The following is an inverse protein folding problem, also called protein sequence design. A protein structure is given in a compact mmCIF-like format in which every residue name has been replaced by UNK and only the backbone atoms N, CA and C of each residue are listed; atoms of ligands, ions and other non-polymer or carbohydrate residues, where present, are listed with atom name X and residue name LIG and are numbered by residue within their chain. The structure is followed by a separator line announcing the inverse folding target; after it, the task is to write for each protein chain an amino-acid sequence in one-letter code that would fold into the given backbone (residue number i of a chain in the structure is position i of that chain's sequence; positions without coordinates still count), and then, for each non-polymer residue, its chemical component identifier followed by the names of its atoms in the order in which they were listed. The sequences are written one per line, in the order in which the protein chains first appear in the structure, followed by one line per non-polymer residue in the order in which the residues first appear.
data_IF_520019502682
#
_entry.id   IF_520019502682
#
_cell.length_a   1.000
_cell.length_b   1.000
_cell.length_c   1.000
_cell.angle_alpha   90.00
_cell.angle_beta   90.00
_cell.angle_gamma   90.00
#
_symmetry.space_group_name_H-M   'P 1'
#
loop_
_entity.id
_entity.type
_entity.pdbx_description
1 polymer ?
#
# COMPACT_ATOMS: atom_id res chain seq x y z
N UNK A 1 24.73 12.03 12.22
CA UNK A 1 24.10 11.84 12.95
C UNK A 1 22.68 12.38 12.36
N UNK A 2 23.05 13.34 12.10
CA UNK A 2 21.57 14.24 11.35
C UNK A 2 20.98 13.41 9.97
N UNK A 3 21.89 12.73 9.21
CA UNK A 3 21.68 11.80 8.53
C UNK A 3 20.33 10.36 8.49
N UNK A 4 20.68 10.04 10.09
CA UNK A 4 20.02 8.54 10.83
C UNK A 4 18.71 8.95 11.49
N UNK A 5 18.06 9.98 10.69
CA UNK A 5 16.74 10.11 11.34
C UNK A 5 16.15 11.03 10.48
N UNK A 6 16.76 11.17 9.36
CA UNK A 6 15.39 11.63 7.99
C UNK A 6 15.94 11.06 6.71
N UNK A 7 15.05 10.20 6.37
CA UNK A 7 15.12 9.01 5.35
C UNK A 7 15.50 9.93 3.93
N UNK A 8 15.39 11.15 3.53
CA UNK A 8 15.95 11.99 2.73
C UNK A 8 17.45 12.24 2.69
N UNK A 9 17.84 12.50 4.05
CA UNK A 9 18.99 13.20 4.32
C UNK A 9 20.34 11.92 4.30
N UNK A 10 19.71 10.40 4.41
CA UNK A 10 20.02 9.22 4.36
C UNK A 10 19.72 8.68 3.13
N UNK A 11 19.20 8.83 2.24
CA UNK A 11 18.98 8.15 0.94
C UNK A 11 20.44 9.14 0.02
N UNK A 12 20.18 10.61 0.34
CA UNK A 12 21.32 11.75 -0.17
C UNK A 12 22.60 11.26 0.17
N UNK A 13 22.81 10.57 1.76
CA UNK A 13 24.23 10.48 1.99
C UNK A 13 24.69 8.92 1.31
N UNK A 14 23.82 7.74 1.74
CA UNK A 14 23.96 6.05 0.15
C UNK A 14 24.20 6.55 -0.78
N UNK A 15 23.54 7.59 -1.89
CA UNK A 15 23.95 7.31 -2.59
C UNK A 15 25.23 8.32 -3.21
N UNK A 16 25.50 9.39 -2.37
CA UNK A 16 26.33 10.41 -3.02
C UNK A 16 27.82 9.86 -1.88
N UNK A 17 27.61 9.17 -1.41
CA UNK A 17 28.95 9.08 -0.28
C UNK A 17 29.12 7.65 0.01
N UNK A 18 28.08 6.81 -0.18
CA UNK A 18 28.50 5.19 -0.26
C UNK A 18 28.40 4.89 -1.42
N UNK A 19 27.88 5.23 -2.65
CA UNK A 19 27.14 4.94 -3.94
C UNK A 19 26.28 3.45 -4.12
N UNK A 20 25.47 4.07 -2.57
CA UNK A 20 24.36 2.53 -2.79
C UNK A 20 23.01 3.40 -3.31
N UNK A 21 22.67 2.33 -4.39
CA UNK A 21 21.50 2.67 -5.08
C UNK A 21 19.92 2.47 -4.03
N UNK A 22 19.26 3.91 -3.97
CA UNK A 22 17.95 3.72 -3.85
C UNK A 22 17.00 3.68 -4.29
N UNK A 23 15.77 3.38 -4.18
CA UNK A 23 14.98 3.32 -4.88
C UNK A 23 14.10 4.51 -5.29
N UNK A 24 13.94 5.77 -4.20
CA UNK A 24 13.91 7.02 -4.74
C UNK A 24 14.61 8.07 -4.24
N UNK A 25 15.13 9.14 -4.95
CA UNK A 25 16.00 10.14 -4.74
C UNK A 25 15.47 10.77 -2.95
N UNK A 26 14.19 11.04 -3.18
CA UNK A 26 13.46 11.53 -2.41
C UNK A 26 12.21 11.05 -1.81
N UNK A 27 12.65 9.31 -1.62
CA UNK A 27 11.56 8.57 -0.53
C UNK A 27 11.28 9.09 0.78
N UNK A 28 10.00 9.04 1.00
CA UNK A 28 9.31 9.97 2.35
C UNK A 28 9.56 8.78 3.28
N UNK A 29 9.46 7.75 3.19
CA UNK A 29 9.66 6.61 4.18
C UNK A 29 10.77 6.22 4.25
N UNK A 30 11.21 5.72 5.44
CA UNK A 30 12.61 5.61 5.65
C UNK A 30 12.73 4.07 5.09
N UNK A 31 12.98 3.20 4.70
CA UNK A 31 13.28 1.98 4.20
C UNK A 31 14.02 0.39 5.37
N UNK A 32 14.48 1.57 6.14
CA UNK A 32 15.31 0.56 7.03
C UNK A 32 14.62 0.31 8.16
N UNK A 33 13.37 1.54 8.87
CA UNK A 33 12.81 1.51 9.71
C UNK A 33 12.01 0.07 9.02
N UNK A 34 10.88 0.37 8.37
CA UNK A 34 9.94 -0.11 7.13
C UNK A 34 10.23 -1.80 7.57
N UNK A 35 11.48 -2.17 6.99
CA UNK A 35 11.67 -3.56 7.30
C UNK A 35 12.27 -4.55 8.24
N UNK A 36 12.41 -3.26 9.28
CA UNK A 36 12.19 -3.49 11.04
C UNK A 36 11.10 -3.82 11.35
N UNK A 37 9.95 -3.20 11.03
CA UNK A 37 8.47 -3.49 11.19
C UNK A 37 8.14 -5.13 10.77
N UNK A 38 8.90 -5.59 9.68
CA UNK A 38 8.57 -6.68 9.14
C UNK A 38 8.73 -7.94 10.31
N UNK A 39 7.31 -8.65 10.40
CA UNK A 39 7.16 -9.75 10.89
C UNK A 39 6.36 -10.80 9.98
N UNK A 40 7.42 -12.05 9.90
CA UNK A 40 6.78 -13.09 8.84
C UNK A 40 6.09 -14.09 9.50
N UNK A 41 5.63 -13.76 10.91
CA UNK A 41 4.80 -14.59 11.87
C UNK A 41 3.19 -13.90 11.60
N UNK A 42 2.95 -12.85 10.95
CA UNK A 42 1.59 -12.47 11.31
C UNK A 42 0.83 -13.35 9.73
N UNK A 43 -0.07 -13.89 10.30
CA UNK A 43 -0.91 -14.84 9.57
C UNK A 43 -2.67 -14.06 10.05
N UNK A 44 -3.34 -14.03 8.86
CA UNK A 44 -5.10 -13.70 9.16
C UNK A 44 -5.64 -14.15 10.19
N UNK A 45 -5.01 -15.69 10.66
CA UNK A 45 -5.86 -16.62 11.78
C UNK A 45 -5.82 -15.50 13.01
N UNK A 46 -4.49 -14.79 13.37
CA UNK A 46 -4.55 -14.00 14.53
C UNK A 46 -5.18 -12.84 14.41
N UNK A 47 -6.04 -12.52 13.62
CA UNK A 47 -7.22 -11.57 13.48
C UNK A 47 -8.63 -11.70 13.27
N UNK A 48 -8.73 -13.29 13.40
CA UNK A 48 -9.83 -14.21 12.83
C UNK A 48 -11.08 -13.21 13.69
N UNK A 49 -12.37 -12.71 13.43
CA UNK A 49 -13.22 -11.96 14.17
C UNK A 49 -12.75 -10.49 14.52
N UNK A 50 -11.83 -10.07 14.29
CA UNK A 50 -11.39 -8.76 14.70
C UNK A 50 -11.64 -7.84 13.73
N UNK A 51 -12.33 -6.51 14.06
CA UNK A 51 -12.87 -5.66 12.74
C UNK A 51 -11.55 -5.09 12.06
N UNK A 52 -11.78 -5.02 10.58
CA UNK A 52 -10.49 -4.42 9.76
C UNK A 52 -11.25 -3.24 9.00
N UNK A 53 -10.26 -2.70 8.16
CA UNK A 53 -10.27 -1.79 7.67
C UNK A 53 -9.96 -2.32 6.19
N UNK A 54 -10.31 -2.87 5.35
CA UNK A 54 -10.26 -2.65 3.63
C UNK A 54 -9.43 -1.65 2.46
N UNK A 55 -8.61 -0.85 2.53
CA UNK A 55 -8.28 0.43 1.50
C UNK A 55 -8.08 0.29 0.51
N UNK A 56 -8.69 0.51 -0.12
CA UNK A 56 -8.14 0.36 -1.99
C UNK A 56 -7.98 1.28 -2.12
N UNK A 57 -6.65 1.14 -3.14
CA UNK A 57 -6.31 2.10 -4.52
C UNK A 57 -6.27 1.20 -5.83
N UNK A 58 -7.19 2.09 -6.81
CA UNK A 58 -7.81 1.51 -7.80
C UNK A 58 -7.20 2.38 -9.20
N UNK A 59 -6.91 1.57 -10.07
CA UNK A 59 -6.36 1.94 -11.26
C UNK A 59 -7.51 1.52 -12.16
N UNK A 60 -7.83 2.45 -13.35
CA UNK A 60 -8.31 2.00 -14.80
C UNK A 60 -8.03 1.42 -15.41
N UNK A 61 -6.69 1.51 -16.11
CA UNK A 61 -5.87 0.74 -17.10
C UNK A 61 -4.78 0.89 -16.68
N UNK A 62 -4.06 -0.51 -17.01
CA UNK A 62 -2.60 -0.84 -17.10
C UNK A 62 -1.72 -0.70 -15.56
N UNK A 63 -2.17 0.23 -14.71
CA UNK A 63 -1.78 0.38 -13.51
C UNK A 63 -1.98 -1.13 -12.27
N UNK A 64 -1.01 -0.90 -11.26
CA UNK A 64 -1.64 -2.06 -10.45
C UNK A 64 -2.57 -1.66 -9.07
N UNK A 65 -4.11 -2.59 -9.37
CA UNK A 65 -4.83 -2.12 -8.08
C UNK A 65 -4.55 -2.82 -6.86
N UNK A 66 -5.26 -2.36 -5.85
CA UNK A 66 -4.62 -2.77 -4.46
C UNK A 66 -5.73 -2.90 -3.77
N UNK A 67 -5.85 -4.00 -2.23
CA UNK A 67 -6.49 -4.02 -1.37
C UNK A 67 -5.53 -4.29 -0.12
N UNK A 68 -5.63 -3.25 0.66
CA UNK A 68 -4.78 -3.69 2.24
C UNK A 68 -5.79 -3.50 3.30
N UNK A 69 -5.09 -4.42 3.73
CA UNK A 69 -5.84 -5.27 5.33
C UNK A 69 -5.05 -4.94 6.42
N UNK A 70 -6.19 -3.39 7.25
CA UNK A 70 -4.99 -3.07 8.41
C UNK A 70 -5.89 -3.21 9.67
N UNK A 71 -5.39 -3.82 10.63
CA UNK A 71 -5.81 -4.09 12.12
C UNK A 71 -5.63 -3.41 12.91
N UNK A 72 -5.66 -2.39 14.13
CA UNK A 72 -5.58 -1.93 15.07
C UNK A 72 -5.32 -2.72 16.76
N UNK A 73 -4.31 -2.91 17.31
CA UNK A 73 -4.53 -3.02 18.83
C UNK A 73 -3.75 -1.59 19.15
N UNK A 74 -4.66 -1.57 20.85
CA UNK A 74 -4.12 -0.66 21.93
C UNK A 74 -3.09 -1.52 22.51
N UNK A 75 -1.92 -1.22 22.33
CA UNK A 75 -0.47 -2.12 23.18
C UNK A 75 0.24 -0.43 24.10
N UNK A 76 -0.15 -0.50 25.66
CA UNK A 76 0.63 0.25 26.34
C UNK A 76 0.25 1.40 26.19
N UNK A 77 -1.57 2.21 26.14
CA UNK A 77 -1.61 2.75 25.44
C UNK A 77 -1.37 3.68 24.13
N UNK A 78 -1.13 2.83 23.64
CA UNK A 78 -0.68 3.53 22.06
C UNK A 78 -1.12 2.26 20.92
N UNK A 79 -1.47 3.17 19.68
CA UNK A 79 -2.07 2.32 18.86
C UNK A 79 -1.29 1.40 17.90
N UNK A 80 -1.15 0.65 17.88
CA UNK A 80 0.00 -0.25 16.78
C UNK A 80 -1.09 -0.84 15.81
N UNK A 81 -0.59 -0.55 14.57
CA UNK A 81 -0.89 -1.36 13.06
C UNK A 81 -0.60 -2.56 12.72
N UNK A 82 -1.22 -3.37 12.08
CA UNK A 82 -1.18 -4.87 11.50
C UNK A 82 -1.57 -4.68 10.11
N UNK A 83 -0.83 -4.49 9.40
CA UNK A 83 -0.71 -5.00 7.74
C UNK A 83 -0.80 -6.26 7.26
N UNK A 84 -1.43 -6.89 6.86
CA UNK A 84 -1.28 -8.02 6.40
C UNK A 84 -2.58 -8.90 5.51
N UNK A 85 -1.75 -9.55 4.54
CA UNK A 85 -2.31 -10.53 3.49
C UNK A 85 -2.74 -9.06 2.91
N UNK A 86 -1.82 -8.08 1.81
CA UNK A 86 -1.93 -7.44 1.29
C UNK A 86 -2.62 -8.16 0.02
N UNK A 87 -3.60 -7.37 -1.19
CA UNK A 87 -3.86 -8.26 -2.05
C UNK A 87 -3.68 -6.90 -3.58
N UNK A 88 -2.93 -7.76 -4.95
CA UNK A 88 -2.71 -6.91 -5.93
C UNK A 88 -3.14 -7.79 -6.87
N UNK A 89 -3.37 -6.81 -8.02
CA UNK A 89 -3.79 -7.36 -9.12
C UNK A 89 -3.45 -6.09 -10.41
N UNK A 90 -3.41 -6.60 -11.43
CA UNK A 90 -3.41 -6.46 -12.66
C UNK A 90 -3.36 -6.91 -14.01
N UNK A 91 -3.87 -6.04 -14.91
CA UNK A 91 -4.20 -6.75 -15.98
C UNK A 91 -3.26 -7.46 -17.21
N UNK A 92 -3.39 -8.68 -17.68
CA UNK A 92 -2.70 -9.48 -19.00
C UNK A 92 -2.09 -8.22 -19.45
N UNK A 93 -2.23 -7.48 -20.18
CA UNK A 93 -1.41 -6.96 -20.94
C UNK A 93 -0.47 -6.06 -20.54
N UNK A 94 -0.55 -5.63 -19.17
CA UNK A 94 0.45 -4.76 -18.59
C UNK A 94 1.50 -6.04 -18.23
N UNK A 95 1.26 -7.37 -17.70
CA UNK A 95 2.42 -8.28 -17.28
C UNK A 95 2.93 -8.61 -18.66
N UNK A 96 2.34 -8.75 -19.75
CA UNK A 96 2.59 -9.78 -20.82
C UNK A 96 3.19 -9.41 -22.62
N UNK A 97 2.17 -8.05 -22.65
CA UNK A 97 1.84 -7.81 -23.99
C UNK A 97 3.31 -6.65 -24.49
N UNK A 98 3.60 -6.94 -25.12
CA UNK A 98 4.81 -6.55 -25.80
C UNK A 98 5.11 -4.81 -26.30
N UNK A 99 4.04 -4.88 -26.99
CA UNK A 99 3.14 -4.13 -27.43
C UNK A 99 2.46 -2.48 -26.78
N UNK A 100 2.59 -3.05 -25.55
CA UNK A 100 2.17 -2.02 -23.95
C UNK A 100 3.30 -1.93 -23.34
N UNK A 101 4.22 -2.54 -23.57
CA UNK A 101 4.97 -2.32 -22.37
C UNK A 101 6.02 -1.58 -22.50
N UNK A 102 6.16 -0.15 -22.09
CA UNK A 102 7.21 0.77 -22.46
C UNK A 102 8.72 0.78 -21.59
N UNK A 103 8.12 -0.29 -20.36
CA UNK A 103 9.14 -0.12 -19.80
C UNK A 103 8.96 -1.82 -19.21
N UNK A 104 9.96 -2.26 -19.72
CA UNK A 104 10.48 -3.90 -20.01
C UNK A 104 11.07 -4.62 -18.21
N UNK A 105 11.64 -3.03 -17.45
CA UNK A 105 11.95 -3.67 -16.29
C UNK A 105 10.72 -3.58 -15.17
N UNK A 106 9.95 -3.00 -15.54
CA UNK A 106 8.48 -3.09 -14.85
C UNK A 106 7.77 -4.25 -15.16
N UNK A 107 7.79 -4.93 -16.96
CA UNK A 107 6.52 -6.41 -16.54
C UNK A 107 8.12 -7.55 -16.42
N UNK A 108 8.99 -7.08 -16.57
CA UNK A 108 10.05 -8.70 -15.56
C UNK A 108 9.46 -8.54 -14.28
N UNK A 109 9.86 -7.46 -13.93
CA UNK A 109 9.21 -7.47 -11.80
C UNK A 109 8.06 -7.66 -11.98
N UNK A 110 6.55 -7.45 -12.73
CA UNK A 110 5.45 -7.84 -12.27
C UNK A 110 5.12 -9.30 -13.05
N UNK A 111 6.08 -9.70 -13.87
CA UNK A 111 6.17 -11.12 -14.05
C UNK A 111 7.14 -12.02 -12.85
N UNK A 112 7.76 -11.61 -12.29
CA UNK A 112 8.17 -12.31 -10.29
C UNK A 112 7.35 -12.14 -9.60
N UNK A 113 6.74 -11.24 -9.86
CA UNK A 113 5.79 -11.02 -8.39
C UNK A 113 4.31 -12.00 -8.87
N UNK A 114 4.30 -12.49 -9.72
CA UNK A 114 3.42 -13.12 -10.30
C UNK A 114 3.97 -14.75 -10.07
N UNK A 115 4.94 -14.86 -10.47
CA UNK A 115 5.63 -16.02 -10.36
C UNK A 115 5.79 -16.84 -8.23
N UNK A 116 5.66 -15.64 -7.47
CA UNK A 116 5.74 -15.63 -6.42
C UNK A 116 4.29 -15.82 -5.54
N UNK A 117 3.48 -15.84 -6.67
CA UNK A 117 2.21 -15.81 -5.62
C UNK A 117 1.50 -14.27 -5.36
N UNK A 118 2.61 -13.38 -5.27
CA UNK A 118 2.10 -12.12 -4.47
C UNK A 118 0.80 -11.06 -5.18
N UNK A 119 0.97 -11.55 -6.56
CA UNK A 119 0.43 -10.65 -7.77
C UNK A 119 -0.55 -11.70 -8.53
N UNK A 120 -1.77 -11.27 -8.60
CA UNK A 120 -2.56 -11.64 -9.42
C UNK A 120 -2.87 -11.07 -10.79
N UNK A 121 -2.80 -11.69 -11.57
CA UNK A 121 -3.36 -11.26 -12.88
C UNK A 121 -4.60 -11.73 -13.59
N UNK A 122 -5.67 -10.70 -13.90
CA UNK A 122 -6.88 -10.52 -14.51
C UNK A 122 -7.01 -10.09 -16.36
N UNK A 123 -7.90 -11.20 -16.60
CA UNK A 123 -7.97 -11.09 -18.10
C UNK A 123 -7.83 -10.33 -18.62
N UNK A 124 -7.20 -9.63 -19.96
CA UNK A 124 -7.53 -8.17 -20.65
C UNK A 124 -6.22 -7.58 -20.14
N UNK A 125 -7.13 -6.34 -20.68
CA UNK A 125 -6.85 -4.68 -20.65
C UNK A 125 -6.81 -4.12 -19.61
N UNK A 126 -8.16 -4.25 -18.79
CA UNK A 126 -8.29 -3.38 -17.65
C UNK A 126 -8.43 -4.85 -16.43
N UNK A 127 -8.47 -4.08 -15.22
CA UNK A 127 -8.75 -5.59 -14.21
C UNK A 127 -9.76 -5.38 -13.85
N UNK A 128 -10.60 -6.32 -13.78
CA UNK A 128 -11.95 -6.77 -13.43
C UNK A 128 -12.27 -7.12 -12.08
N UNK A 129 -12.99 -5.88 -11.56
CA UNK A 129 -13.34 -5.43 -10.51
C UNK A 129 -13.91 -6.56 -9.56
N UNK A 130 -14.39 -7.31 -10.42
CA UNK A 130 -15.29 -9.01 -9.70
C UNK A 130 -14.54 -9.48 -8.84
N UNK A 131 -12.78 -9.96 -9.21
CA UNK A 131 -11.70 -10.02 -8.47
C UNK A 131 -11.52 -9.85 -7.03
N UNK A 132 -11.62 -7.95 -6.93
CA UNK A 132 -11.16 -7.51 -6.06
C UNK A 132 -12.98 -7.34 -4.99
N UNK A 133 -13.74 -7.50 -5.58
CA UNK A 133 -15.18 -8.03 -5.04
C UNK A 133 -15.10 -8.98 -3.93
N UNK A 134 -14.72 -10.10 -4.91
CA UNK A 134 -14.86 -11.63 -4.31
C UNK A 134 -13.75 -11.97 -3.01
N UNK A 135 -12.87 -11.29 -2.87
CA UNK A 135 -11.56 -11.41 -2.36
C UNK A 135 -11.82 -10.08 -1.12
N UNK A 136 -12.78 -9.20 -1.01
CA UNK A 136 -13.26 -8.32 -0.23
C UNK A 136 -14.23 -8.72 0.64
N UNK A 137 -15.07 -9.85 -0.19
CA UNK A 137 -16.16 -10.65 0.33
C UNK A 137 -15.31 -11.90 1.41
N UNK A 138 -14.52 -12.26 0.43
CA UNK A 138 -13.46 -13.54 1.74
C UNK A 138 -13.14 -12.55 2.78
N UNK A 139 -12.45 -11.56 2.86
CA UNK A 139 -11.68 -10.97 4.02
C UNK A 139 -13.12 -11.01 5.06
N UNK A 140 -14.30 -10.31 4.81
CA UNK A 140 -14.98 -10.15 5.42
C UNK A 140 -15.65 -10.98 6.33
N UNK A 141 -15.54 -12.37 6.03
CA UNK A 141 -16.04 -13.77 6.32
C UNK A 141 -15.09 -14.13 7.33
N UNK A 142 -13.56 -13.42 7.46
CA UNK A 142 -12.32 -13.33 8.44
C UNK A 142 -12.44 -13.10 9.50
N UNK A 143 -12.97 -11.44 8.95
CA UNK A 143 -12.91 -10.51 9.85
C UNK A 143 -13.99 -9.59 9.93
N UNK A 144 -14.72 -9.13 10.37
CA UNK A 144 -15.70 -7.92 10.05
C UNK A 144 -15.32 -6.59 9.31
N UNK A 145 -15.65 -6.11 8.24
CA UNK A 145 -15.30 -4.99 7.57
C UNK A 145 -15.71 -3.79 8.33
N UNK A 146 -14.55 -2.88 8.64
CA UNK A 146 -15.73 -1.98 9.31
C UNK A 146 -16.08 -0.52 8.92
N UNK A 147 -14.80 -0.95 7.67
CA UNK A 147 -15.10 0.64 6.81
C UNK A 147 -13.93 0.12 5.49
N UNK A 148 -14.50 0.65 4.55
CA UNK A 148 -13.67 0.53 2.92
C UNK A 148 -13.58 1.48 2.30
N UNK A 149 -12.40 2.27 3.20
CA UNK A 149 -11.81 3.74 2.09
C UNK A 149 -11.49 3.64 0.97
N UNK A 150 -12.05 4.41 -0.18
CA UNK A 150 -11.88 4.39 -1.25
C UNK A 150 -11.62 5.37 -1.94
N UNK A 151 -10.73 5.76 -3.30
CA UNK A 151 -10.64 7.49 -3.85
C UNK A 151 -11.72 7.11 -4.65
N UNK A 152 -12.68 7.92 -4.69
CA UNK A 152 -13.92 8.15 -5.92
C UNK A 152 -13.46 8.48 -6.95
N UNK A 153 -11.86 7.83 -7.79
CA UNK A 153 -11.50 8.26 -8.50
C UNK A 153 -11.51 6.75 -9.76
N UNK A 154 -12.99 6.95 -10.26
CA UNK A 154 -12.74 5.64 -11.06
C UNK A 154 -13.50 4.20 -10.51
N UNK A 155 -13.75 4.31 -8.96
CA UNK A 155 -14.46 3.25 -7.87
C UNK A 155 -15.47 3.31 -8.24
N UNK A 156 -16.48 4.26 -8.75
CA UNK A 156 -17.95 3.90 -8.37
C UNK A 156 -18.89 2.73 -8.32
N UNK A 157 -18.36 2.17 -9.62
CA UNK A 157 -19.08 0.51 -10.03
C UNK A 157 -18.54 0.25 -8.07
N UNK A 158 -17.28 -0.57 -8.32
CA UNK A 158 -16.83 -1.21 -7.01
C UNK A 158 -17.17 -0.90 -5.58
N UNK A 159 -17.67 0.67 -5.97
CA UNK A 159 -18.42 1.18 -4.55
C UNK A 159 -19.81 0.87 -4.09
N UNK A 160 -20.56 0.75 -5.53
CA UNK A 160 -21.76 0.56 -5.08
C UNK A 160 -21.97 -0.96 -5.20
N UNK A 161 -20.84 -1.73 -5.44
CA UNK A 161 -20.90 -3.29 -5.39
C UNK A 161 -20.38 -3.70 -3.77
N UNK A 162 -19.26 -2.80 -3.17
CA UNK A 162 -19.12 -2.96 -1.75
C UNK A 162 -19.89 -2.60 -1.05
N UNK A 163 -20.96 -1.68 -1.40
CA UNK A 163 -22.43 -1.01 -0.27
C UNK A 163 -23.10 -2.01 -0.41
N UNK A 164 -23.70 -2.96 -1.88
CA UNK A 164 -24.59 -3.67 -1.77
C UNK A 164 -23.98 -5.05 -0.98
N UNK A 165 -23.01 -5.41 -0.68
CA UNK A 165 -22.71 -6.58 -0.02
C UNK A 165 -21.98 -6.02 1.60
N UNK A 166 -22.63 -4.92 2.29
CA UNK A 166 -22.57 -4.22 3.23
C UNK A 166 -20.89 -3.77 3.79
N UNK A 167 -20.19 -3.46 2.80
CA UNK A 167 -18.79 -3.74 2.88
C UNK A 167 -18.22 -2.26 3.63
N UNK A 168 -19.19 -1.36 4.19
CA UNK A 168 -18.65 0.34 4.35
C UNK A 168 -18.29 0.85 3.37
N UNK A 169 -18.07 1.02 2.20
CA UNK A 169 -17.49 1.65 1.31
C UNK A 169 -17.43 3.23 2.02
N UNK A 170 -16.16 4.17 2.41
CA UNK A 170 -16.21 5.50 2.51
C UNK A 170 -15.52 5.68 1.45
N UNK A 171 -15.97 6.83 1.17
CA UNK A 171 -14.95 7.72 -0.29
C UNK A 171 -13.68 9.20 0.77
N UNK A 172 -12.53 8.63 0.61
CA UNK A 172 -11.15 9.67 0.72
C UNK A 172 -10.95 10.84 -0.81
N UNK A 173 -11.23 11.29 -0.43
CA UNK A 173 -10.42 12.98 -1.87
C UNK A 173 -8.99 12.57 -1.13
N UNK A 174 -7.80 12.41 -2.04
CA UNK A 174 -6.90 12.13 -2.00
C UNK A 174 -6.12 13.68 -1.97
N UNK A 175 -6.40 14.74 -0.93
CA UNK A 175 -5.84 16.01 -0.95
C UNK A 175 -4.96 16.05 0.36
N UNK A 176 -4.55 17.44 0.29
CA UNK A 176 -3.49 17.72 1.58
C UNK A 176 -4.32 17.34 2.68
N UNK A 177 -5.38 17.95 2.94
CA UNK A 177 -5.85 17.82 4.21
C UNK A 177 -6.49 16.35 4.50
N UNK A 178 -7.00 15.36 4.07
CA UNK A 178 -7.14 14.36 3.88
C UNK A 178 -5.98 13.41 4.36
N UNK A 179 -4.71 13.53 3.15
CA UNK A 179 -4.07 13.17 3.35
C UNK A 179 -2.28 13.13 4.50
N UNK A 180 -2.25 14.44 4.69
CA UNK A 180 -1.23 14.74 5.76
C UNK A 180 -1.12 14.22 7.16
N UNK A 181 -2.30 14.00 7.66
CA UNK A 181 -1.75 13.47 9.13
C UNK A 181 -1.99 12.29 9.14
N UNK A 182 -2.76 11.17 8.19
CA UNK A 182 -2.47 9.65 8.02
C UNK A 182 -1.21 9.77 7.63
N UNK A 183 0.01 10.50 6.54
CA UNK A 183 1.17 10.07 5.96
C UNK A 183 2.37 10.22 7.39
N UNK A 184 1.37 11.00 8.27
CA UNK A 184 2.48 11.65 9.04
C UNK A 184 2.17 10.51 10.25
N UNK A 185 1.26 9.69 10.71
CA UNK A 185 1.15 9.13 11.84
C UNK A 185 1.93 7.45 10.84
N UNK A 186 1.54 7.38 9.84
CA UNK A 186 2.38 5.88 9.45
C UNK A 186 3.70 5.94 9.95
N UNK A 187 4.20 7.15 9.10
CA UNK A 187 5.86 7.49 9.45
C UNK A 187 6.12 7.49 10.83
N UNK A 188 5.11 8.23 11.62
CA UNK A 188 5.74 7.94 13.67
C UNK A 188 5.63 6.60 13.84
N UNK A 189 4.34 5.99 13.39
CA UNK A 189 4.35 4.20 13.54
C UNK A 189 5.26 3.46 13.20
N UNK A 190 5.97 3.83 12.01
CA UNK A 190 7.00 2.73 11.43
C UNK A 190 8.29 3.39 12.21
N UNK A 191 8.53 4.25 12.48
CA UNK A 191 9.92 4.59 13.33
C UNK A 191 9.77 4.78 14.65
N UNK A 192 8.54 4.32 14.95
CA UNK A 192 8.42 3.84 16.81
C UNK A 192 8.07 2.14 16.97
N UNK A 193 8.17 1.72 16.17
CA UNK A 193 8.05 0.35 15.68
C UNK A 193 6.97 0.12 16.00
N UNK A 194 5.30 0.74 15.65
CA UNK A 194 4.04 0.51 16.25
C UNK A 194 3.10 0.06 15.09
N UNK A 195 4.19 0.12 13.62
CA UNK A 195 3.57 -0.51 12.39
C UNK A 195 4.26 -2.23 11.97
N UNK A 196 3.57 -3.09 12.02
CA UNK A 196 3.69 -4.34 11.64
C UNK A 196 3.14 -4.61 10.33
N UNK A 197 4.00 -5.42 9.56
CA UNK A 197 3.56 -6.13 8.17
C UNK A 197 4.41 -7.50 8.16
N UNK A 198 3.55 -7.92 7.26
CA UNK A 198 4.10 -9.67 6.78
C UNK A 198 5.38 -9.64 5.56
N UNK A 199 5.88 -8.68 5.43
CA UNK A 199 6.91 -8.76 4.75
C UNK A 199 6.38 -8.86 2.89
N UNK A 200 5.26 -8.14 2.64
CA UNK A 200 4.73 -8.33 1.38
C UNK A 200 5.66 -7.52 0.28
N UNK A 201 6.17 -8.28 -0.79
CA UNK A 201 7.65 -7.65 -1.70
C UNK A 201 6.99 -6.32 -2.47
N UNK A 202 6.17 -6.43 -2.81
CA UNK A 202 5.36 -5.36 -3.63
C UNK A 202 4.67 -3.87 -2.55
N UNK A 203 3.96 -4.38 -1.12
CA UNK A 203 4.07 -3.25 -0.33
C UNK A 203 5.40 -2.46 0.13
N UNK A 204 6.27 -3.26 -0.12
CA UNK A 204 7.91 -2.78 0.11
C UNK A 204 8.32 -2.00 -1.06
N UNK A 205 7.71 -2.37 -1.96
CA UNK A 205 8.21 -1.42 -3.06
C UNK A 205 7.47 -0.45 -3.05
N UNK A 206 6.37 -0.50 -2.87
CA UNK A 206 5.35 1.03 -2.99
C UNK A 206 5.96 1.79 -1.96
N UNK A 207 6.25 1.26 -0.56
CA UNK A 207 6.43 2.25 0.79
C UNK A 207 8.30 2.64 0.06
N UNK A 208 8.44 1.90 -0.80
CA UNK A 208 10.27 2.55 -1.01
C UNK A 208 10.24 3.35 -2.39
N UNK A 209 8.86 3.72 -2.63
CA UNK A 209 8.59 4.50 -3.66
C UNK A 209 7.96 5.61 -3.43
N UNK A 210 7.18 6.19 -2.52
CA UNK A 210 6.36 6.76 -2.11
C UNK A 210 7.24 8.25 -1.89
N UNK A 211 7.04 9.15 -2.63
CA UNK A 211 7.38 10.86 -2.92
C UNK A 211 6.46 11.69 -2.23
N UNK A 212 6.83 12.16 -0.56
CA UNK A 212 5.99 12.85 0.21
C UNK A 212 6.33 14.35 -1.12
N UNK A 213 5.04 14.98 -1.35
CA UNK A 213 4.49 16.12 -1.77
C UNK A 213 4.42 17.44 -0.26
N UNK A 214 4.78 18.61 -0.64
CA UNK A 214 4.71 19.58 0.31
C UNK A 214 4.18 20.81 -0.33
N UNK A 215 3.61 21.42 0.37
CA UNK A 215 2.58 23.13 -0.39
C UNK A 215 4.43 23.76 -0.16
N UNK A 216 4.82 24.68 -1.05
CA UNK A 216 5.39 25.47 -1.25
C UNK A 216 5.39 26.54 -0.27
N UNK A 217 6.52 26.80 0.64
CA UNK A 217 6.38 27.29 1.82
C UNK A 217 5.99 26.66 3.20
N UNK A 218 5.26 25.37 3.35
CA UNK A 218 4.30 24.75 4.40
C UNK A 218 4.87 23.31 4.11
N UNK A 219 6.12 22.68 4.78
CA UNK A 219 6.38 21.57 4.54
C UNK A 219 5.81 20.39 5.75
N UNK A 220 4.79 21.38 6.61
CA UNK A 220 4.38 20.04 7.47
C UNK A 220 3.22 19.08 6.70
N UNK A 221 2.51 20.02 5.88
CA UNK A 221 1.71 19.79 4.98
C UNK A 221 2.51 18.31 3.72
N UNK A 222 1.59 17.54 3.74
CA UNK A 222 2.50 16.11 2.76
C UNK A 222 1.31 15.24 2.47
N UNK A 223 1.30 15.26 1.08
CA UNK A 223 0.49 14.15 0.61
C UNK A 223 1.18 13.35 -0.36
N UNK A 224 1.35 11.93 -0.72
CA UNK A 224 1.94 11.25 -1.92
C UNK A 224 2.10 11.56 -3.19
#
# INVERSE_FOLDING_TARGET
QRAKNNARLANVFKTKHLNIWVSARSAYFNLVSWQSCEDKSLTLEQFEGQPCILAFDLARKLDMNSMARLYTREIDGKTHYYSVAPRFWVPYDTVYSVEKNEDRRTAERFQKWVEMGVLTVTDGAEVDYRYILEEAKAANKISPVSESPIDPFGATGLSHDLADEDLNPITIIQNYTNMSDPMKELEAAIESGRFHHDGNPIMTWCIGNVVGKTIPGNDDVVKP
#
